data_IF_656452873828
#
_entry.id   IF_656452873828
#
_cell.length_a   1.000
_cell.length_b   1.000
_cell.length_c   1.000
_cell.angle_alpha   90.00
_cell.angle_beta   90.00
_cell.angle_gamma   90.00
#
_symmetry.space_group_name_H-M   'P 1'
#
loop_
_entity.id
_entity.type
_entity.pdbx_description
1 polymer ?
#
# COMPACT_ATOMS: atom_id res chain seq x y z
N UNK A 1 25.16 8.89 -10.36
CA UNK A 1 23.09 8.75 -9.73
C UNK A 1 23.13 10.26 -8.99
N UNK A 2 21.87 11.05 -9.45
CA UNK A 2 21.21 11.89 -8.88
C UNK A 2 19.78 11.84 -8.51
N UNK A 3 19.50 12.28 -7.21
CA UNK A 3 18.30 11.78 -6.48
C UNK A 3 17.28 13.32 -6.72
N UNK A 4 16.32 13.65 -7.14
CA UNK A 4 15.49 15.01 -7.41
C UNK A 4 14.31 15.02 -6.81
N UNK A 5 13.95 15.88 -5.71
CA UNK A 5 12.53 15.65 -4.88
C UNK A 5 11.31 15.98 -6.26
N UNK A 6 10.01 15.41 -5.98
CA UNK A 6 9.17 15.71 -6.78
C UNK A 6 8.40 16.98 -5.79
N UNK A 7 8.64 18.30 -6.70
CA UNK A 7 8.01 19.56 -6.22
C UNK A 7 7.46 19.97 -6.65
N UNK A 8 6.93 19.83 -8.48
CA UNK A 8 6.18 20.19 -9.02
C UNK A 8 5.53 19.38 -10.46
N UNK A 9 4.70 20.23 -10.93
CA UNK A 9 3.71 19.43 -12.37
C UNK A 9 4.79 18.49 -13.33
N UNK A 10 5.99 18.80 -13.62
CA UNK A 10 6.89 18.39 -13.92
C UNK A 10 7.71 17.32 -13.81
N UNK A 11 7.96 17.40 -12.74
CA UNK A 11 8.73 15.97 -12.15
C UNK A 11 7.79 15.06 -11.48
N UNK A 12 6.38 15.72 -10.80
CA UNK A 12 5.62 14.81 -10.85
C UNK A 12 5.01 13.47 -12.01
N UNK A 13 4.99 14.05 -13.17
CA UNK A 13 5.03 13.57 -14.16
C UNK A 13 6.16 12.46 -14.49
N UNK A 14 7.35 13.35 -14.81
CA UNK A 14 8.56 12.25 -14.30
C UNK A 14 8.54 10.60 -13.60
N UNK A 15 7.87 11.44 -12.38
CA UNK A 15 7.77 10.20 -11.07
C UNK A 15 7.06 8.87 -11.88
N UNK A 16 5.50 9.72 -12.45
CA UNK A 16 5.01 8.29 -12.80
C UNK A 16 5.00 7.46 -14.10
N UNK A 17 5.78 8.32 -14.99
CA UNK A 17 6.63 7.60 -16.51
C UNK A 17 7.74 6.49 -15.89
N UNK A 18 8.01 6.56 -14.70
CA UNK A 18 9.45 5.87 -14.18
C UNK A 18 9.05 4.35 -14.06
N UNK A 19 7.66 4.15 -13.78
CA UNK A 19 7.23 2.80 -13.80
C UNK A 19 6.54 2.53 -15.48
N UNK A 20 6.26 3.05 -15.60
CA UNK A 20 6.22 2.80 -17.51
C UNK A 20 7.29 2.77 -18.29
N UNK A 21 8.62 3.08 -17.86
CA UNK A 21 9.76 2.88 -18.52
C UNK A 21 9.96 1.71 -17.93
N UNK A 22 9.92 1.44 -16.93
CA UNK A 22 10.70 0.02 -15.94
C UNK A 22 9.84 -1.32 -16.53
N UNK A 23 8.66 -0.98 -16.73
CA UNK A 23 7.67 -2.45 -16.99
C UNK A 23 7.65 -2.78 -18.63
N UNK A 24 8.03 -1.49 -19.28
CA UNK A 24 7.69 -1.04 -20.79
C UNK A 24 8.30 -2.68 -21.29
N UNK A 25 7.11 -3.20 -21.72
CA UNK A 25 7.01 -5.31 -22.71
C UNK A 25 7.30 -5.68 -21.35
N UNK A 26 6.55 -5.28 -20.10
CA UNK A 26 5.63 -6.31 -19.39
C UNK A 26 4.37 -6.68 -19.50
N UNK A 27 4.25 -7.90 -20.09
CA UNK A 27 2.51 -7.98 -20.43
C UNK A 27 1.16 -8.32 -19.12
N UNK A 28 2.61 -8.58 -18.18
CA UNK A 28 1.56 -8.54 -16.76
C UNK A 28 1.30 -7.11 -16.32
N UNK A 29 2.33 -6.73 -16.11
CA UNK A 29 2.07 -5.30 -15.36
C UNK A 29 0.55 -4.57 -15.89
N UNK A 30 -0.04 -4.07 -15.47
CA UNK A 30 -1.44 -3.36 -15.87
C UNK A 30 -0.89 -1.57 -15.17
N UNK A 31 -0.64 -0.58 -15.77
CA UNK A 31 -0.38 1.15 -15.23
C UNK A 31 -1.77 1.25 -14.36
N UNK A 32 -1.24 1.53 -13.35
CA UNK A 32 -2.35 2.26 -12.20
C UNK A 32 -2.40 3.38 -13.12
N UNK A 33 -3.78 4.29 -12.67
CA UNK A 33 -4.64 4.95 -13.43
C UNK A 33 -3.44 6.10 -12.86
N UNK A 34 -3.13 7.18 -13.24
CA UNK A 34 -2.05 8.51 -12.85
C UNK A 34 -3.18 9.45 -11.75
N UNK A 35 -4.46 9.66 -12.07
CA UNK A 35 -5.28 10.14 -11.19
C UNK A 35 -5.05 9.37 -9.63
N UNK A 36 -4.89 7.96 -9.80
CA UNK A 36 -4.84 7.07 -7.98
C UNK A 36 -3.63 7.80 -7.44
N UNK A 37 -2.73 7.73 -8.48
CA UNK A 37 -0.96 7.91 -7.87
C UNK A 37 -1.46 8.83 -7.53
N UNK A 38 -1.46 10.33 -7.91
CA UNK A 38 -1.65 11.33 -7.83
C UNK A 38 -2.32 11.83 -6.26
N UNK A 39 -3.87 11.28 -6.30
CA UNK A 39 -4.38 11.65 -5.40
C UNK A 39 -4.07 10.88 -4.04
N UNK A 40 -3.02 9.64 -3.94
CA UNK A 40 -2.16 9.98 -2.79
C UNK A 40 -1.26 10.73 -2.00
N UNK A 41 -0.50 11.92 -2.96
CA UNK A 41 0.61 12.75 -2.51
C UNK A 41 -0.72 13.77 -2.60
N UNK A 42 -1.78 14.41 -3.11
CA UNK A 42 -2.76 15.53 -3.28
C UNK A 42 -3.06 16.01 -1.55
N UNK A 43 -2.88 17.03 -0.68
CA UNK A 43 -2.92 17.38 0.34
C UNK A 43 -4.83 17.10 0.11
N UNK A 44 -5.26 18.45 -0.75
CA UNK A 44 -6.69 18.51 -0.63
C UNK A 44 -7.69 17.03 -1.06
N UNK A 45 -6.98 16.02 -1.02
CA UNK A 45 -7.71 14.75 -1.67
C UNK A 45 -7.62 14.05 -0.62
N UNK A 46 -6.13 13.56 -0.17
CA UNK A 46 -5.65 12.57 0.42
C UNK A 46 -5.95 13.24 2.24
N UNK A 47 -7.26 12.77 2.88
CA UNK A 47 -7.21 12.88 4.26
C UNK A 47 -6.12 13.12 5.28
N UNK A 48 -5.04 11.89 5.00
CA UNK A 48 -3.68 11.70 5.78
C UNK A 48 -3.26 12.56 6.13
N UNK A 49 -3.16 13.60 4.90
CA UNK A 49 -2.53 14.66 5.16
C UNK A 49 -2.85 15.71 6.57
N UNK A 50 -3.84 15.37 7.04
CA UNK A 50 -4.39 16.43 8.44
C UNK A 50 -3.66 15.66 9.89
N UNK A 51 -2.61 14.61 9.42
CA UNK A 51 -2.22 14.04 10.43
C UNK A 51 -1.15 13.12 10.29
N UNK A 52 -0.31 13.71 8.58
CA UNK A 52 0.77 13.29 7.99
C UNK A 52 1.30 13.89 7.56
N UNK A 53 2.95 13.86 6.30
CA UNK A 53 3.19 13.99 5.64
C UNK A 53 3.63 12.78 4.95
N UNK A 54 4.15 13.73 3.31
CA UNK A 54 4.55 12.42 2.48
C UNK A 54 5.74 13.47 1.78
N UNK A 55 6.67 12.22 0.83
CA UNK A 55 7.78 13.25 -0.09
C UNK A 55 7.86 12.14 -0.55
N UNK A 56 8.49 12.59 -2.39
CA UNK A 56 8.64 11.74 -3.11
C UNK A 56 10.54 12.50 -3.94
N UNK A 57 10.63 11.44 -4.40
CA UNK A 57 11.79 10.90 -5.08
C UNK A 57 11.96 10.39 -6.37
N UNK A 58 12.70 10.96 -7.12
CA UNK A 58 13.15 10.35 -8.81
C UNK A 58 14.73 10.39 -8.60
N UNK A 59 15.13 8.84 -8.59
CA UNK A 59 16.63 8.87 -9.02
C UNK A 59 16.88 8.26 -10.32
N UNK A 60 17.71 9.61 -10.69
CA UNK A 60 18.32 10.16 -12.18
C UNK A 60 19.85 9.27 -12.18
N UNK A 61 20.32 8.32 -13.92
CA UNK A 61 22.08 7.86 -13.61
C UNK A 61 22.27 9.04 -14.25
N UNK A 62 23.46 9.14 -14.69
CA UNK A 62 24.28 10.01 -15.36
C UNK A 62 24.25 10.44 -16.61
N UNK A 63 23.84 10.28 -17.08
CA UNK A 63 22.61 10.13 -18.76
C UNK A 63 21.56 11.27 -18.37
N UNK A 64 21.39 11.48 -17.14
CA UNK A 64 19.85 12.22 -16.19
C UNK A 64 18.76 11.18 -17.33
N UNK A 65 18.58 10.03 -17.38
CA UNK A 65 17.54 9.37 -17.80
C UNK A 65 17.11 9.03 -16.37
N UNK A 66 15.96 9.11 -15.86
CA UNK A 66 14.82 8.48 -14.70
C UNK A 66 15.19 6.71 -14.58
N UNK A 67 15.85 6.31 -13.75
CA UNK A 67 16.25 4.95 -13.46
C UNK A 67 15.21 4.23 -12.39
N UNK A 68 14.67 5.06 -11.24
CA UNK A 68 14.21 4.90 -10.10
C UNK A 68 13.08 5.95 -9.70
N UNK A 69 12.65 5.52 -8.59
CA UNK A 69 11.62 6.14 -7.86
C UNK A 69 10.90 5.73 -6.84
N UNK A 70 10.57 6.35 -5.59
CA UNK A 70 10.51 6.40 -4.26
C UNK A 70 9.59 7.24 -3.62
N UNK A 71 8.57 7.02 -2.78
CA UNK A 71 7.91 7.66 -1.50
C UNK A 71 8.49 7.38 -0.44
N UNK A 72 8.61 8.06 0.79
CA UNK A 72 8.26 8.12 2.48
C UNK A 72 7.49 8.79 2.84
N UNK A 73 6.40 7.82 4.11
CA UNK A 73 5.77 9.25 4.52
C UNK A 73 5.44 8.73 5.82
N UNK A 74 4.92 9.73 7.05
CA UNK A 74 4.41 9.28 8.56
C UNK A 74 3.12 9.37 8.52
N UNK A 75 2.09 8.41 8.81
CA UNK A 75 0.85 8.44 9.54
C UNK A 75 1.04 8.65 10.64
N UNK A 76 1.07 10.47 11.27
CA UNK A 76 1.16 10.30 12.75
C UNK A 76 0.19 9.95 13.99
N UNK A 77 -0.66 9.57 13.32
CA UNK A 77 -1.68 8.71 14.56
C UNK A 77 -1.32 7.36 14.57
N UNK A 78 -1.04 6.48 13.38
CA UNK A 78 -0.53 5.49 13.08
C UNK A 78 0.90 4.55 13.90
N UNK A 79 1.91 5.71 13.57
CA UNK A 79 3.60 5.66 13.68
C UNK A 79 3.89 5.40 14.85
N UNK A 80 3.45 5.83 15.94
CA UNK A 80 3.77 5.43 17.29
C UNK A 80 2.69 4.33 18.05
N UNK A 81 1.84 3.40 17.17
CA UNK A 81 1.10 2.71 17.84
C UNK A 81 2.03 1.61 17.52
N UNK A 82 3.38 1.24 17.46
CA UNK A 82 3.95 -0.02 17.19
C UNK A 82 4.84 0.05 18.57
N UNK A 83 5.97 -0.84 18.82
CA UNK A 83 6.33 -1.28 19.73
C UNK A 83 7.66 -0.05 19.44
N UNK A 84 7.90 0.49 18.45
CA UNK A 84 8.73 1.26 17.93
C UNK A 84 7.92 2.28 16.73
N UNK A 85 8.66 3.84 16.70
CA UNK A 85 7.82 4.56 15.85
C UNK A 85 8.37 4.24 14.34
N UNK A 86 7.04 4.12 13.72
CA UNK A 86 7.54 3.22 12.17
C UNK A 86 6.83 4.49 11.06
N UNK A 87 7.65 4.28 10.04
CA UNK A 87 7.53 5.25 9.14
C UNK A 87 6.77 4.48 7.75
N UNK A 88 6.32 4.89 6.80
CA UNK A 88 6.33 4.07 5.70
C UNK A 88 7.20 4.69 4.37
N UNK A 89 7.20 3.43 3.68
CA UNK A 89 8.09 4.07 2.22
C UNK A 89 6.91 3.46 0.65
N UNK A 90 6.95 3.54 -0.18
CA UNK A 90 6.66 2.80 -1.14
C UNK A 90 6.01 3.48 -2.46
N UNK A 91 5.55 3.39 -3.51
CA UNK A 91 6.11 3.57 -4.61
C UNK A 91 7.47 3.40 -5.72
N UNK A 92 7.99 2.64 -4.73
CA UNK A 92 9.54 1.81 -5.40
C UNK A 92 9.31 1.22 -6.85
N UNK A 93 10.23 1.93 -7.71
CA UNK A 93 10.70 1.50 -8.83
C UNK A 93 11.70 1.24 -9.15
N UNK A 94 12.92 0.50 -9.43
CA UNK A 94 13.82 0.81 -10.08
C UNK A 94 14.20 -0.42 -10.72
N UNK A 95 15.61 0.17 -11.84
CA UNK A 95 16.16 -1.04 -12.49
C UNK A 95 17.09 -1.92 -11.92
N UNK A 96 17.23 -2.90 -12.63
CA UNK A 96 17.73 -4.05 -11.97
C UNK A 96 19.26 -3.68 -11.58
N UNK A 97 18.98 -2.89 -10.68
CA UNK A 97 20.39 -2.30 -9.88
C UNK A 97 20.42 -2.37 -8.55
N UNK A 98 21.01 -2.78 -7.58
CA UNK A 98 21.13 -3.34 -6.24
C UNK A 98 21.97 -1.71 -6.01
N UNK A 99 23.07 -0.85 -6.32
CA UNK A 99 23.06 0.43 -5.71
C UNK A 99 21.97 1.67 -6.19
N UNK A 100 21.52 1.63 -7.08
CA UNK A 100 20.60 2.21 -6.95
C UNK A 100 19.06 2.26 -5.94
N UNK A 101 18.71 0.71 -6.07
CA UNK A 101 17.71 0.34 -5.06
C UNK A 101 18.86 0.72 -4.01
N UNK A 102 19.42 0.47 -3.33
CA UNK A 102 20.06 1.17 -2.17
C UNK A 102 19.50 2.74 -1.28
N UNK A 103 20.71 3.00 -2.37
CA UNK A 103 20.36 4.80 -2.41
C UNK A 103 18.77 5.34 -2.41
N UNK A 104 17.83 4.48 -2.99
CA UNK A 104 16.91 5.13 -2.69
C UNK A 104 15.82 4.97 -1.41
N UNK A 105 16.26 3.54 -0.31
CA UNK A 105 15.97 2.96 0.58
C UNK A 105 16.79 4.07 1.33
N UNK A 106 18.23 4.11 1.33
CA UNK A 106 18.85 5.28 2.21
C UNK A 106 17.93 6.36 2.61
N UNK A 107 17.62 6.87 1.01
CA UNK A 107 17.00 8.50 1.09
C UNK A 107 15.71 7.99 1.69
N UNK A 108 14.89 7.61 1.61
CA UNK A 108 13.85 7.33 2.27
C UNK A 108 14.02 7.16 4.29
N UNK A 109 15.10 6.13 4.36
CA UNK A 109 15.53 5.69 5.63
C UNK A 109 16.06 7.21 6.55
N UNK A 110 16.74 7.68 5.64
CA UNK A 110 17.07 9.12 6.61
C UNK A 110 16.43 10.55 6.77
N UNK A 111 15.23 10.56 5.87
CA UNK A 111 13.91 11.44 5.86
C UNK A 111 13.45 10.79 6.76
N UNK A 112 13.08 9.55 7.49
CA UNK A 112 11.95 8.79 8.11
C UNK A 112 12.65 9.27 9.34
N UNK A 113 14.40 9.13 9.67
CA UNK A 113 14.74 9.00 11.19
C UNK A 113 14.94 10.32 11.17
N UNK A 114 15.12 11.74 10.44
CA UNK A 114 15.15 13.20 10.62
C UNK A 114 13.73 13.52 11.53
N UNK A 115 12.67 12.56 11.00
CA UNK A 115 11.01 12.85 11.58
C UNK A 115 10.81 11.98 12.76
N UNK A 116 12.11 11.55 12.99
CA UNK A 116 11.80 10.56 14.71
C UNK A 116 11.41 9.04 14.74
N UNK A 117 11.31 8.56 12.97
CA UNK A 117 11.12 7.44 13.00
C UNK A 117 12.16 6.34 13.61
N UNK A 118 12.14 5.26 13.86
CA UNK A 118 12.91 4.22 14.21
C UNK A 118 12.89 2.97 13.37
N UNK A 119 11.75 2.46 12.78
CA UNK A 119 11.37 1.81 11.75
C UNK A 119 10.92 2.32 10.50
N UNK A 120 10.67 1.43 9.13
CA UNK A 120 10.79 1.76 7.85
C UNK A 120 9.59 0.36 7.44
N UNK A 121 8.30 0.54 7.23
CA UNK A 121 7.84 -0.49 6.59
C UNK A 121 7.51 -0.04 5.28
N UNK A 122 7.74 -1.33 4.23
CA UNK A 122 7.31 -1.03 2.83
C UNK A 122 7.33 -2.55 2.03
N UNK A 123 6.79 -2.06 0.63
CA UNK A 123 6.29 -0.90 0.21
C UNK A 123 4.84 -0.65 0.37
N UNK A 124 4.18 0.16 0.99
CA UNK A 124 2.99 0.06 1.23
C UNK A 124 2.43 1.66 0.92
N UNK A 125 0.89 2.05 1.08
CA UNK A 125 0.61 3.20 0.58
C UNK A 125 0.50 4.10 1.59
N UNK A 126 0.54 5.93 1.58
CA UNK A 126 -0.15 6.66 2.18
C UNK A 126 -1.34 6.99 2.31
N UNK A 127 -2.17 5.62 2.93
CA UNK A 127 -3.29 5.65 2.90
C UNK A 127 -3.71 4.32 3.86
N UNK A 128 -4.99 3.49 3.41
CA UNK A 128 -5.70 2.06 3.96
C UNK A 128 -4.81 1.36 3.05
N UNK A 129 -4.65 -0.13 3.39
CA UNK A 129 -4.10 -1.19 3.02
C UNK A 129 -4.84 -1.73 1.91
N UNK A 130 -5.90 -1.34 1.02
CA UNK A 130 -6.56 -1.64 0.06
C UNK A 130 -6.18 -1.33 -1.58
N UNK A 131 -5.02 0.00 -1.49
CA UNK A 131 -4.36 0.11 -2.41
C UNK A 131 -3.28 0.44 -2.71
N UNK A 132 -2.27 0.10 -3.40
CA UNK A 132 -0.26 0.14 -3.41
C UNK A 132 0.26 -0.93 -2.08
N UNK A 133 -0.50 -1.71 -2.13
CA UNK A 133 0.12 -2.44 -0.33
C UNK A 133 0.69 -3.61 -0.77
N UNK A 134 2.18 -3.65 -0.17
CA UNK A 134 2.77 -5.14 -0.49
C UNK A 134 3.85 -5.23 -1.33
N UNK A 135 4.78 -5.98 -1.26
CA UNK A 135 5.71 -6.32 -2.43
C UNK A 135 5.13 -7.66 -2.85
N UNK A 136 5.13 -7.83 -3.76
CA UNK A 136 4.62 -9.13 -5.35
C UNK A 136 6.05 -10.06 -5.03
N UNK A 137 5.92 -11.22 -3.92
CA UNK A 137 7.07 -12.16 -4.23
C UNK A 137 6.35 -13.21 -4.77
N UNK A 138 5.34 -13.69 -5.18
CA UNK A 138 5.25 -14.89 -6.05
C UNK A 138 3.74 -14.89 -6.76
N UNK A 139 3.37 -15.61 -7.87
CA UNK A 139 2.18 -15.26 -8.52
C UNK A 139 2.48 -13.90 -9.45
N UNK A 140 3.22 -13.75 -10.09
CA UNK A 140 3.49 -13.05 -11.11
C UNK A 140 2.68 -12.79 -12.33
N UNK A 141 1.52 -12.49 -11.94
CA UNK A 141 0.33 -12.33 -13.00
C UNK A 141 -0.13 -11.55 -13.05
N UNK A 142 -0.91 -10.68 -14.59
CA UNK A 142 -1.79 -9.36 -14.01
C UNK A 142 -2.48 -8.97 -12.85
N UNK A 143 -2.20 -7.58 -12.10
CA UNK A 143 -2.59 -7.27 -10.70
C UNK A 143 -3.81 -7.03 -10.73
N UNK A 144 -4.60 -7.33 -9.50
CA UNK A 144 -6.03 -6.55 -9.38
C UNK A 144 -5.84 -5.25 -9.14
N UNK A 145 -7.13 -4.67 -9.25
CA UNK A 145 -7.13 -3.30 -9.38
C UNK A 145 -6.74 -2.82 -7.93
N UNK A 146 -5.72 -1.92 -8.08
CA UNK A 146 -5.24 -1.29 -6.94
C UNK A 146 -4.12 -1.84 -6.30
N UNK A 147 -3.51 -2.86 -6.88
CA UNK A 147 -2.86 -3.36 -6.05
C UNK A 147 -1.36 -3.44 -6.88
N UNK A 148 0.02 -3.76 -6.28
CA UNK A 148 0.88 -3.39 -6.55
C UNK A 148 1.30 -4.79 -7.18
N UNK A 149 1.87 -4.68 -8.77
CA UNK A 149 3.03 -5.54 -9.17
C UNK A 149 4.33 -5.25 -9.35
N UNK A 150 5.48 -6.16 -9.11
CA UNK A 150 6.54 -6.10 -9.09
C UNK A 150 7.34 -6.95 -9.61
N UNK A 151 8.71 -6.48 -10.16
CA UNK A 151 9.83 -7.58 -11.21
C UNK A 151 10.17 -8.58 -9.72
N UNK A 152 10.82 -9.88 -10.01
CA UNK A 152 10.96 -10.76 -9.33
C UNK A 152 12.09 -10.68 -8.46
N UNK A 153 13.31 -9.73 -8.92
CA UNK A 153 14.36 -9.01 -8.85
C UNK A 153 14.31 -7.95 -7.51
N UNK A 154 12.88 -7.05 -7.36
CA UNK A 154 12.92 -6.87 -6.40
C UNK A 154 12.59 -7.64 -4.74
N UNK A 155 12.24 -8.65 -4.47
CA UNK A 155 12.40 -9.41 -3.38
C UNK A 155 14.22 -9.09 -2.92
N UNK A 156 15.06 -9.53 -3.76
CA UNK A 156 16.54 -9.82 -3.47
C UNK A 156 16.98 -8.18 -3.22
N UNK A 157 16.66 -7.47 -3.39
CA UNK A 157 17.21 -5.53 -2.68
C UNK A 157 16.32 -5.45 -1.66
N UNK A 158 15.10 -6.03 -1.62
CA UNK A 158 14.69 -5.74 0.24
C UNK A 158 14.80 -6.95 0.92
N UNK A 159 15.25 -7.64 1.06
CA UNK A 159 15.95 -9.03 1.70
C UNK A 159 17.37 -8.42 1.73
N UNK A 160 18.27 -8.52 0.83
CA UNK A 160 19.53 -8.15 1.18
C UNK A 160 19.33 -6.21 1.62
N UNK A 161 18.79 -5.26 1.45
CA UNK A 161 19.36 -4.47 1.82
C UNK A 161 18.83 -4.95 3.39
N UNK A 162 18.38 -5.64 3.88
CA UNK A 162 17.77 -5.81 5.55
C UNK A 162 16.41 -5.63 5.73
N UNK A 163 15.29 -5.73 5.01
CA UNK A 163 13.58 -5.69 5.41
C UNK A 163 13.41 -7.33 5.65
N UNK A 164 12.82 -7.68 6.34
CA UNK A 164 12.16 -8.32 7.10
C UNK A 164 10.42 -8.82 6.80
N UNK A 165 10.17 -10.35 6.57
CA UNK A 165 9.07 -9.78 6.36
C UNK A 165 7.99 -10.00 7.67
N UNK A 166 7.07 -9.12 7.46
CA UNK A 166 6.11 -8.67 8.54
C UNK A 166 5.23 -9.47 8.64
N UNK A 167 3.96 -9.73 7.90
CA UNK A 167 3.30 -10.46 7.34
C UNK A 167 2.70 -11.11 6.06
N UNK A 168 2.46 -12.03 5.87
CA UNK A 168 1.89 -12.61 4.17
C UNK A 168 0.31 -12.22 3.59
N UNK A 169 0.09 -11.66 3.02
CA UNK A 169 -1.00 -11.02 2.53
C UNK A 169 -1.03 -12.00 1.00
N UNK A 170 -2.40 -12.86 0.61
CA UNK A 170 -2.49 -13.78 -0.28
C UNK A 170 -3.80 -12.99 -1.03
N UNK A 171 -3.88 -12.67 -2.57
CA UNK A 171 -4.76 -12.66 -3.48
C UNK A 171 -5.59 -13.40 -4.35
N UNK A 172 -6.50 -14.07 -3.38
CA UNK A 172 -7.36 -14.93 -4.37
C UNK A 172 -8.32 -14.98 -5.31
N UNK A 173 -7.94 -15.57 -6.51
CA UNK A 173 -8.77 -15.05 -8.06
C UNK A 173 -9.75 -16.63 -7.76
N UNK A 174 -11.20 -16.11 -8.11
CA UNK A 174 -12.66 -16.73 -8.03
C UNK A 174 -13.06 -16.31 -9.75
N UNK A 175 -12.39 -17.75 -10.15
CA UNK A 175 -13.76 -17.47 -11.25
C UNK A 175 -15.52 -17.53 -11.23
N UNK A 176 -15.89 -16.48 -11.38
CA UNK A 176 -17.27 -16.37 -11.42
C UNK A 176 -18.63 -16.42 -12.33
N UNK A 177 -17.39 -17.57 -13.51
CA UNK A 177 -18.16 -18.09 -14.74
C UNK A 177 -18.17 -19.11 -14.50
N UNK A 178 -17.64 -19.92 -13.54
CA UNK A 178 -17.64 -21.31 -13.38
C UNK A 178 -18.79 -21.43 -11.91
N UNK A 179 -19.64 -22.74 -11.69
CA UNK A 179 -20.30 -22.72 -10.81
C UNK A 179 -19.28 -23.06 -9.64
N UNK A 180 -20.37 -22.73 -8.63
CA UNK A 180 -19.70 -22.89 -7.28
C UNK A 180 -19.55 -24.47 -6.70
N UNK A 181 -18.22 -24.21 -5.91
CA UNK A 181 -18.32 -25.68 -5.51
C UNK A 181 -19.72 -25.84 -4.26
N UNK A 182 -20.31 -27.26 -4.58
CA UNK A 182 -21.41 -27.26 -3.68
C UNK A 182 -21.50 -26.88 -2.66
N UNK A 183 -20.76 -27.39 -1.81
CA UNK A 183 -20.51 -26.81 -0.20
C UNK A 183 -20.62 -25.36 -0.14
N UNK A 184 -20.82 -24.55 -1.26
CA UNK A 184 -21.20 -23.23 -0.81
C UNK A 184 -22.54 -23.18 -1.15
N UNK A 185 -23.30 -24.24 -1.93
CA UNK A 185 -24.95 -23.85 -1.77
C UNK A 185 -25.57 -24.64 -0.68
N UNK A 186 -24.82 -25.31 -0.17
CA UNK A 186 -25.66 -26.64 1.21
C UNK A 186 -25.39 -25.19 2.20
N UNK A 187 -24.26 -24.71 2.39
CA UNK A 187 -24.36 -23.30 3.36
C UNK A 187 -24.89 -22.36 2.93
N UNK A 188 -25.36 -22.28 2.11
CA UNK A 188 -26.56 -20.81 1.84
C UNK A 188 -27.48 -21.73 2.21
N UNK A 189 -28.32 -22.72 1.64
CA UNK A 189 -29.31 -22.98 1.97
C UNK A 189 -29.53 -23.83 3.36
N UNK A 190 -28.52 -24.15 3.94
CA UNK A 190 -28.54 -24.28 5.44
C UNK A 190 -29.55 -22.74 6.43
N UNK A 191 -28.19 -21.48 5.96
CA UNK A 191 -28.25 -20.33 6.26
C UNK A 191 -29.72 -20.04 6.26
N UNK A 192 -30.38 -20.17 5.00
CA UNK A 192 -31.83 -19.71 4.56
C UNK A 192 -32.64 -20.47 5.39
N UNK A 193 -33.12 -21.35 6.19
CA UNK A 193 -33.45 -22.31 6.64
C UNK A 193 -33.47 -21.48 8.39
N UNK A 194 -32.49 -21.25 8.73
CA UNK A 194 -32.75 -20.82 10.27
C UNK A 194 -33.72 -19.77 10.61
N UNK A 195 -34.00 -19.91 11.20
CA UNK A 195 -35.15 -18.46 11.85
C UNK A 195 -33.96 -17.62 11.99
N UNK A 196 -34.58 -16.21 11.66
CA UNK A 196 -34.24 -14.96 11.93
C UNK A 196 -33.88 -14.64 11.07
N UNK A 197 -33.35 -15.55 10.17
CA UNK A 197 -32.50 -15.05 8.59
C UNK A 197 -32.68 -14.44 7.39
N UNK A 198 -33.65 -13.41 6.86
CA UNK A 198 -34.07 -13.34 5.81
C UNK A 198 -32.90 -12.39 4.74
N UNK A 199 -32.97 -12.70 3.21
CA UNK A 199 -32.34 -11.81 2.12
C UNK A 199 -32.99 -10.76 1.55
N UNK A 200 -32.80 -10.10 1.44
CA UNK A 200 -32.90 -8.92 0.77
C UNK A 200 -32.33 -8.29 -0.28
N UNK A 201 -32.36 -7.66 -1.78
CA UNK A 201 -31.73 -7.16 -2.27
C UNK A 201 -31.66 -5.85 -2.07
N UNK A 202 -30.24 -5.01 -2.39
CA UNK A 202 -30.07 -3.45 -2.52
C UNK A 202 -31.61 -2.91 -3.34
N UNK A 203 -32.02 -2.16 -2.46
CA UNK A 203 -33.13 -1.08 -3.56
C UNK A 203 -32.71 0.77 -3.18
N UNK A 204 -32.99 1.13 -4.13
CA UNK A 204 -32.38 2.86 -3.64
C UNK A 204 -33.09 3.60 -3.25
N UNK A 205 -34.27 2.88 -2.43
CA UNK A 205 -35.25 3.73 -2.33
C UNK A 205 -35.08 3.60 -0.22
N UNK A 206 -34.43 2.12 -0.17
CA UNK A 206 -33.79 2.20 0.94
C UNK A 206 -31.91 2.33 1.52
N UNK A 207 -31.49 3.07 0.57
CA UNK A 207 -30.63 2.88 0.53
C UNK A 207 -29.61 3.82 1.44
N UNK A 208 -30.09 4.98 2.36
CA UNK A 208 -29.19 5.08 3.36
C UNK A 208 -29.47 4.21 5.15
N UNK A 209 -30.36 3.04 4.68
CA UNK A 209 -30.34 2.42 5.85
C UNK A 209 -29.60 1.12 5.50
N UNK A 210 -29.34 0.80 4.10
CA UNK A 210 -28.57 -0.11 3.58
C UNK A 210 -26.87 0.36 3.74
N UNK A 211 -26.44 1.86 3.79
CA UNK A 211 -25.53 2.78 4.29
C UNK A 211 -25.22 2.29 5.66
N UNK A 212 -25.75 2.52 6.77
CA UNK A 212 -25.75 2.61 8.00
C UNK A 212 -26.02 1.38 8.01
N UNK A 213 -26.76 0.14 7.72
CA UNK A 213 -26.52 -1.46 8.39
C UNK A 213 -25.15 -1.93 7.92
N UNK A 214 -24.59 -1.75 6.74
CA UNK A 214 -23.10 -1.74 5.91
C UNK A 214 -22.19 -1.17 7.24
N UNK A 215 -22.15 -0.35 7.25
CA UNK A 215 -20.91 0.44 8.69
C UNK A 215 -21.23 -0.23 9.71
N UNK A 216 -22.18 -0.52 10.42
CA UNK A 216 -22.48 -1.19 11.71
C UNK A 216 -21.46 -2.43 11.39
N UNK A 217 -22.10 -3.37 10.25
CA UNK A 217 -21.37 -4.80 10.09
C UNK A 217 -19.86 -4.33 10.04
N UNK A 218 -19.63 -3.45 8.85
CA UNK A 218 -17.89 -3.15 9.24
C UNK A 218 -17.37 -2.82 10.62
N UNK A 219 -18.31 -2.09 11.38
CA UNK A 219 -17.37 -1.68 12.10
C UNK A 219 -17.56 -2.65 13.46
N UNK A 220 -18.31 -3.44 13.81
CA UNK A 220 -18.35 -4.89 14.44
C UNK A 220 -17.18 -5.54 13.87
N UNK A 221 -17.39 -5.92 12.55
CA UNK A 221 -16.49 -7.02 11.98
C UNK A 221 -14.45 -6.52 11.80
N UNK A 222 -14.92 -5.48 11.89
CA UNK A 222 -13.33 -4.82 11.85
C UNK A 222 -12.60 -4.34 13.32
N UNK A 223 -13.33 -4.18 14.23
CA UNK A 223 -13.02 -3.44 15.35
C UNK A 223 -11.61 -4.22 16.12
N UNK A 224 -11.36 -5.24 16.00
CA UNK A 224 -10.20 -5.63 16.64
C UNK A 224 -9.14 -5.41 15.73
N UNK A 225 -8.89 -4.93 14.23
CA UNK A 225 -8.02 -4.96 13.16
C UNK A 225 -6.97 -4.18 13.38
N UNK A 226 -6.36 -4.34 13.16
CA UNK A 226 -5.15 -3.32 13.36
C UNK A 226 -4.94 -2.39 12.95
N UNK A 227 -5.31 -2.37 11.69
CA UNK A 227 -5.15 -1.38 10.55
C UNK A 227 -6.80 -0.41 10.36
N UNK A 228 -7.53 -1.05 11.06
CA UNK A 228 -8.43 -0.01 11.59
C UNK A 228 -8.47 1.13 11.55
N UNK A 229 -9.32 2.28 10.74
CA UNK A 229 -8.78 4.15 10.70
C UNK A 229 -10.47 4.08 11.24
N UNK A 230 -10.37 4.38 12.76
CA UNK A 230 -11.39 4.47 13.44
C UNK A 230 -12.81 6.19 12.21
N UNK A 231 -11.86 6.72 11.27
CA UNK A 231 -12.17 7.62 10.14
C UNK A 231 -12.99 7.10 8.65
N UNK A 232 -13.33 5.34 9.03
CA UNK A 232 -13.93 5.11 7.70
C UNK A 232 -15.14 5.53 7.62
N UNK A 233 -15.57 7.05 7.25
CA UNK A 233 -16.68 7.75 7.22
C UNK A 233 -17.04 7.80 6.10
N UNK A 234 -16.33 7.23 4.90
CA UNK A 234 -17.20 7.01 3.93
C UNK A 234 -16.97 5.81 3.06
N UNK A 235 -17.94 4.70 3.19
CA UNK A 235 -18.30 3.71 1.97
C UNK A 235 -18.70 4.67 0.97
N UNK A 236 -17.89 5.17 -0.05
CA UNK A 236 -18.20 5.51 -1.47
C UNK A 236 -18.56 4.70 -2.11
N UNK A 237 -20.27 4.23 -2.10
CA UNK A 237 -20.80 3.30 -2.82
C UNK A 237 -20.46 3.98 -3.97
N UNK A 238 -19.38 3.98 -5.06
CA UNK A 238 -19.66 4.33 -6.25
C UNK A 238 -20.44 3.57 -7.08
N UNK A 239 -21.34 4.40 -7.42
CA UNK A 239 -22.85 4.18 -8.39
C UNK A 239 -22.59 5.28 -9.28
N UNK A 240 -22.02 4.95 -10.38
CA UNK A 240 -22.06 6.05 -11.40
C UNK A 240 -23.46 5.94 -12.83
N UNK A 241 -24.37 6.36 -12.55
CA UNK A 241 -25.63 6.59 -13.48
C UNK A 241 -26.43 4.69 -13.33
N UNK A 242 -26.79 4.58 -11.92
CA UNK A 242 -27.48 3.32 -11.82
C UNK A 242 -26.97 1.99 -12.43
N UNK A 243 -25.44 2.09 -13.07
CA UNK A 243 -25.02 1.18 -13.37
C UNK A 243 -23.56 0.42 -12.70
N UNK A 244 -24.44 -0.81 -11.95
CA UNK A 244 -23.12 -1.82 -11.47
C UNK A 244 -22.23 -1.98 -12.73
N UNK A 245 -21.14 -1.34 -12.80
CA UNK A 245 -19.89 -1.73 -13.46
C UNK A 245 -19.89 -3.16 -13.59
N UNK A 246 -20.32 -3.59 -14.61
CA UNK A 246 -19.69 -5.43 -15.26
C UNK A 246 -18.68 -4.96 -15.59
N UNK A 247 -17.60 -5.33 -15.09
CA UNK A 247 -16.44 -5.63 -15.93
C UNK A 247 -16.12 -6.89 -16.46
N UNK A 248 -15.69 -6.98 -17.84
CA UNK A 248 -15.89 -7.92 -18.68
C UNK A 248 -14.50 -8.50 -18.66
N UNK A 249 -14.43 -9.97 -18.55
CA UNK A 249 -14.09 -10.92 -18.41
C UNK A 249 -12.26 -10.82 -18.11
N UNK A 250 -11.98 -11.08 -16.65
CA UNK A 250 -10.70 -11.31 -16.56
C UNK A 250 -11.22 -13.08 -16.72
N UNK A 251 -9.74 -14.01 -17.57
CA UNK A 251 -9.37 -15.09 -17.60
C UNK A 251 -8.44 -15.43 -16.11
N UNK A 252 -9.21 -16.46 -15.10
CA UNK A 252 -9.00 -16.82 -14.18
C UNK A 252 -7.98 -18.12 -14.70
N UNK A 253 -6.88 -18.14 -14.21
CA UNK A 253 -5.98 -19.52 -14.12
C UNK A 253 -6.33 -19.39 -12.36
N UNK A 254 -5.69 -20.94 -12.01
CA UNK A 254 -5.84 -21.20 -10.67
C UNK A 254 -4.43 -20.70 -10.12
N UNK A 255 -3.62 -19.65 -10.00
CA UNK A 255 -3.01 -19.08 -9.43
C UNK A 255 -2.79 -18.27 -8.30
N UNK A 256 -2.33 -18.29 -7.42
CA UNK A 256 -2.63 -16.97 -6.13
C UNK A 256 -1.14 -16.01 -6.32
N UNK A 257 -1.61 -14.89 -5.88
CA UNK A 257 -0.28 -13.46 -5.82
C UNK A 257 -0.07 -13.64 -4.33
N UNK A 258 1.43 -13.93 -3.90
CA UNK A 258 1.54 -13.56 -2.54
C UNK A 258 2.55 -12.12 -2.43
N UNK A 259 1.76 -11.29 -1.59
CA UNK A 259 2.58 -9.89 -1.10
C UNK A 259 3.11 -9.89 0.48
N UNK A 260 4.68 -9.59 0.62
CA UNK A 260 4.96 -9.74 1.46
C UNK A 260 5.04 -8.02 1.74
N UNK A 261 4.65 -7.55 3.32
CA UNK A 261 4.63 -6.20 4.06
C UNK A 261 6.18 -6.68 4.35
N UNK A 262 7.29 -5.76 4.70
CA UNK A 262 8.56 -5.54 4.87
C UNK A 262 8.69 -4.33 5.69
N UNK A 263 9.63 -5.11 6.93
CA UNK A 263 10.01 -3.85 8.05
C UNK A 263 11.39 -3.51 8.04
N UNK A 264 12.24 -2.56 8.33
CA UNK A 264 13.52 -2.51 8.50
C UNK A 264 13.73 -1.39 9.11
N UNK A 265 14.42 -1.75 10.51
CA UNK A 265 15.07 -1.43 11.54
C UNK A 265 15.79 -0.18 11.52
N UNK A 266 15.72 1.06 11.80
CA UNK A 266 16.36 2.42 11.76
C UNK A 266 17.14 2.64 12.95
N UNK A 267 18.22 2.10 13.29
CA UNK A 267 19.70 2.49 13.97
C UNK A 267 19.45 3.55 14.77
N UNK A 268 19.09 3.56 16.34
CA UNK A 268 18.97 4.73 16.78
C UNK A 268 20.63 5.08 16.83
N UNK A 269 20.64 6.70 16.49
CA UNK A 269 22.22 6.90 16.80
C UNK A 269 22.58 6.88 18.36
N UNK A 270 23.71 6.28 18.29
CA UNK A 270 24.23 6.70 19.56
C UNK A 270 24.41 8.29 20.01
N UNK A 271 23.72 8.46 21.07
CA UNK A 271 23.88 9.52 21.72
C UNK A 271 25.11 9.78 22.26
N UNK A 272 26.50 10.52 21.71
CA UNK A 272 27.57 10.98 22.71
C UNK A 272 27.07 10.97 23.88
N UNK A 273 27.43 9.80 24.73
CA UNK A 273 27.80 10.11 25.94
C UNK A 273 29.47 10.49 26.44
N UNK A 274 29.46 11.57 26.01
CA UNK A 274 30.68 12.65 26.33
C UNK A 274 30.09 13.79 26.59
N UNK A 275 30.11 14.09 28.20
CA UNK A 275 29.88 15.07 28.97
C UNK A 275 28.85 14.85 30.30
N UNK A 276 29.48 13.92 31.46
CA UNK A 276 29.64 14.35 32.79
C UNK A 276 30.86 13.50 33.29
N UNK A 277 31.60 14.24 33.76
CA UNK A 277 32.92 14.00 34.83
C UNK A 277 33.33 15.86 35.09
N UNK A 278 33.03 15.84 36.03
CA UNK A 278 33.19 17.43 36.70
C UNK A 278 32.25 17.75 37.88
N UNK A 279 32.34 17.15 38.78
CA UNK A 279 31.99 17.63 40.41
C UNK A 279 31.51 16.89 41.22
N UNK A 280 32.46 16.60 42.36
CA UNK A 280 32.39 16.24 43.68
C UNK A 280 33.83 16.10 43.86
N UNK A 281 34.40 16.82 44.76
CA UNK A 281 35.00 16.69 45.93
C UNK A 281 34.96 17.95 46.46
N UNK A 282 35.58 17.96 48.26
CA UNK A 282 36.03 16.92 49.00
C UNK A 282 34.75 16.36 49.89
#
# INVERSE_FOLDING_TARGET
MVLKEVTDKSTARVFLDVARDIYKGDENWICPLDNMVEAVFDPGVNVFFAHGEAIRWILFDDHNKAIGRVAAFINRKKAFNFDQPTGGMGFFECINNKDAAFLLFDTCKAWLKEKGMEAMDGPINFGENDNFWGLLVEGFMPQSFGMNYHHPYYKDFFESYGFRPYFEQVTNHLDITKPFPERFWKIADWVRQKPGYSFRHFTWKDSEQFIRDFKTIYDDGWQFHENKSSDVVSCHVFMRDGVVCRHRRLHASRASQRARLARRHIPRGRADRRHRLCADAP
#
